data_IF_312274672097
#
_entry.id   IF_312274672097
#
_cell.length_a   1.000
_cell.length_b   1.000
_cell.length_c   1.000
_cell.angle_alpha   90.00
_cell.angle_beta   90.00
_cell.angle_gamma   90.00
#
_symmetry.space_group_name_H-M   'P 1'
#
loop_
_entity.id
_entity.type
_entity.pdbx_description
1 polymer ?
#
# COMPACT_ATOMS: atom_id res chain seq x y z
N UNK A 1 6.85 -5.94 8.12
CA UNK A 1 7.36 -6.07 6.87
C UNK A 1 8.29 -5.34 5.86
N UNK A 2 8.66 -6.10 5.44
CA UNK A 2 9.35 -4.82 3.89
C UNK A 2 8.78 -3.89 2.93
N UNK A 3 9.79 -3.28 1.87
CA UNK A 3 8.70 -2.80 1.59
C UNK A 3 9.15 -3.62 -0.22
N UNK A 4 8.30 -3.18 -1.44
CA UNK A 4 8.29 -3.58 -2.55
C UNK A 4 9.88 -3.66 -3.02
N UNK A 5 10.07 -4.26 -4.04
CA UNK A 5 11.70 -4.74 -4.55
C UNK A 5 11.12 -4.88 -5.94
N UNK A 6 12.08 -4.21 -7.28
CA UNK A 6 11.61 -4.78 -8.81
C UNK A 6 13.42 -4.10 -9.17
N UNK A 7 13.80 -5.44 -9.47
CA UNK A 7 15.23 -5.24 -9.81
C UNK A 7 15.55 -4.53 -10.85
N UNK A 8 16.55 -3.77 -11.59
CA UNK A 8 16.67 -3.17 -12.26
C UNK A 8 16.77 -3.91 -13.77
N UNK A 9 17.00 -4.69 -14.01
CA UNK A 9 16.31 -5.48 -15.20
C UNK A 9 15.22 -5.79 -15.70
N UNK A 10 14.53 -5.27 -14.04
CA UNK A 10 13.10 -5.51 -15.43
C UNK A 10 12.59 -4.10 -15.43
N UNK A 11 13.23 -2.95 -15.16
CA UNK A 11 13.12 -1.58 -15.23
C UNK A 11 13.35 -1.44 -16.57
N UNK A 12 12.82 -1.73 -17.47
CA UNK A 12 12.59 -1.29 -19.00
C UNK A 12 11.95 -0.01 -19.18
N UNK A 13 12.79 0.54 -20.17
CA UNK A 13 11.84 1.95 -20.53
C UNK A 13 10.47 2.56 -20.33
N UNK A 14 9.60 1.51 -20.63
CA UNK A 14 8.58 1.41 -20.51
C UNK A 14 8.20 1.65 -18.98
N UNK A 15 8.54 1.25 -18.70
CA UNK A 15 8.78 0.85 -16.58
C UNK A 15 9.15 1.84 -15.87
N UNK A 16 10.51 2.08 -16.29
CA UNK A 16 10.70 4.01 -16.12
C UNK A 16 10.34 5.41 -16.34
N UNK A 17 9.57 5.00 -17.53
CA UNK A 17 8.52 5.93 -17.73
C UNK A 17 7.17 5.98 -17.33
N UNK A 18 7.16 4.87 -16.37
CA UNK A 18 5.79 5.25 -15.84
C UNK A 18 6.00 5.24 -13.94
N UNK A 19 7.52 5.15 -13.93
CA UNK A 19 7.68 5.30 -12.21
C UNK A 19 8.71 6.64 -12.44
N UNK A 20 8.95 7.38 -13.11
CA UNK A 20 10.02 8.43 -12.62
C UNK A 20 11.36 8.22 -12.32
N UNK A 21 11.97 6.89 -13.12
CA UNK A 21 12.93 6.10 -12.08
C UNK A 21 14.19 6.12 -14.19
N UNK A 22 15.34 6.04 -13.58
CA UNK A 22 16.30 5.84 -14.46
C UNK A 22 16.37 4.59 -14.83
N UNK A 23 15.98 3.95 -16.03
CA UNK A 23 16.19 2.74 -17.10
C UNK A 23 17.42 1.64 -15.88
N UNK A 24 17.32 0.60 -15.60
CA UNK A 24 17.96 -0.43 -15.43
C UNK A 24 18.51 -0.36 -14.13
N UNK A 25 17.76 1.22 -13.00
CA UNK A 25 18.00 1.01 -11.57
C UNK A 25 16.70 0.48 -10.84
N UNK A 26 17.62 -0.30 -9.76
CA UNK A 26 16.65 -1.18 -8.84
C UNK A 26 16.24 0.01 -7.84
N UNK A 27 14.71 -0.72 -8.37
CA UNK A 27 13.55 0.04 -6.90
C UNK A 27 13.29 -0.57 -5.89
N UNK A 28 13.50 0.09 -4.85
CA UNK A 28 13.70 -0.42 -3.36
C UNK A 28 12.30 0.39 -2.59
N UNK A 29 11.34 0.17 -2.34
CA UNK A 29 10.45 1.16 -1.66
C UNK A 29 10.27 1.23 -0.18
N UNK A 30 10.29 1.89 0.42
CA UNK A 30 10.00 2.39 1.97
C UNK A 30 9.04 0.99 2.35
N UNK A 31 9.27 0.72 3.75
CA UNK A 31 8.75 -0.38 4.99
C UNK A 31 7.61 0.20 5.30
N UNK A 32 7.16 1.69 5.31
CA UNK A 32 6.40 2.42 5.83
C UNK A 32 5.86 3.27 4.76
N UNK A 33 4.65 3.71 4.51
CA UNK A 33 4.24 4.69 3.52
C UNK A 33 4.64 5.83 4.36
N UNK A 34 5.04 6.98 3.90
CA UNK A 34 5.92 8.23 4.48
C UNK A 34 4.93 9.07 5.03
N UNK A 35 3.51 8.61 4.67
CA UNK A 35 2.32 9.95 4.86
C UNK A 35 1.40 9.94 5.85
N UNK A 36 1.86 8.49 6.33
CA UNK A 36 1.11 7.65 7.77
C UNK A 36 2.24 7.21 8.58
N UNK A 37 1.49 7.11 9.88
CA UNK A 37 2.84 6.39 10.64
C UNK A 37 1.80 5.52 11.54
N UNK A 38 0.56 5.99 11.87
CA UNK A 38 -0.57 5.49 12.96
C UNK A 38 -1.76 5.12 12.01
N UNK A 39 -3.06 5.12 12.97
CA UNK A 39 -4.32 4.23 12.21
C UNK A 39 -4.93 6.10 12.06
N UNK A 40 -4.85 6.85 12.92
CA UNK A 40 -5.37 8.77 13.02
C UNK A 40 -4.76 9.32 11.74
N UNK A 41 -3.48 9.22 11.00
CA UNK A 41 -3.31 9.26 9.48
C UNK A 41 -3.61 8.73 8.69
N UNK A 42 -3.93 7.91 8.65
CA UNK A 42 -4.39 6.70 7.79
C UNK A 42 -6.05 6.58 7.66
N UNK A 43 -6.48 7.19 9.00
CA UNK A 43 -8.04 7.84 8.49
C UNK A 43 -7.91 9.04 8.18
N UNK A 44 -6.87 10.26 7.99
CA UNK A 44 -6.77 11.53 7.14
C UNK A 44 -6.33 11.09 6.10
N UNK A 45 -5.62 10.39 5.56
CA UNK A 45 -5.39 9.68 3.60
C UNK A 45 -6.48 8.98 3.31
N UNK A 46 -7.31 7.95 4.34
CA UNK A 46 -8.62 7.79 3.35
C UNK A 46 -9.63 8.71 2.94
N UNK A 47 -9.67 9.19 4.05
CA UNK A 47 -10.66 10.68 3.41
C UNK A 47 -9.83 11.48 2.20
N UNK A 48 -8.53 11.75 2.14
CA UNK A 48 -8.16 12.16 1.41
C UNK A 48 -8.45 11.63 -0.38
N UNK A 49 -8.42 10.18 -0.25
CA UNK A 49 -8.33 9.39 -1.06
C UNK A 49 -10.02 9.37 -1.18
N UNK A 50 -10.70 8.89 -0.94
CA UNK A 50 -12.16 9.59 -0.68
C UNK A 50 -12.35 10.86 -1.81
N UNK A 51 -12.19 12.06 -1.14
CA UNK A 51 -12.30 13.18 -1.79
C UNK A 51 -11.84 13.43 -3.31
N UNK A 52 -10.32 12.26 -3.60
CA UNK A 52 -9.98 12.41 -4.86
C UNK A 52 -10.69 11.55 -5.95
N UNK A 53 -11.73 10.76 -5.73
CA UNK A 53 -12.23 9.40 -6.44
C UNK A 53 -13.51 9.75 -6.43
N UNK A 54 -14.11 11.46 -6.11
CA UNK A 54 -15.69 11.85 -5.77
C UNK A 54 -16.68 11.02 -5.15
N UNK A 55 -15.99 10.10 -4.15
CA UNK A 55 -16.71 9.35 -3.30
C UNK A 55 -17.32 7.89 -4.24
N UNK A 56 -16.75 7.74 -4.92
CA UNK A 56 -17.36 6.94 -6.31
C UNK A 56 -16.78 5.72 -5.76
N UNK A 57 -15.46 5.67 -5.34
CA UNK A 57 -14.64 4.07 -5.15
C UNK A 57 -14.83 4.08 -4.24
N UNK A 58 -15.16 2.39 -3.49
CA UNK A 58 -14.50 1.99 -2.31
C UNK A 58 -13.00 1.62 -2.06
N UNK A 59 -12.90 2.34 -0.68
CA UNK A 59 -11.20 2.22 -0.38
C UNK A 59 -11.02 0.85 0.27
N UNK A 60 -9.82 -0.15 0.09
CA UNK A 60 -9.52 -1.04 0.43
C UNK A 60 -7.91 -0.92 1.51
N UNK A 61 -7.78 -1.27 2.31
CA UNK A 61 -6.92 -1.57 3.35
C UNK A 61 -6.60 -3.16 3.36
N UNK A 62 -5.23 -3.06 2.92
CA UNK A 62 -4.55 -4.91 2.43
C UNK A 62 -4.15 -4.76 3.87
N UNK A 63 -3.84 -5.79 5.31
CA UNK A 63 -3.15 -6.07 6.10
C UNK A 63 -2.51 -7.86 6.00
N UNK A 64 -1.57 -7.47 6.03
CA UNK A 64 -1.01 -9.47 6.40
C UNK A 64 -1.52 -9.80 8.13
N UNK A 65 -1.66 -11.15 7.84
CA UNK A 65 -2.46 -12.22 9.06
C UNK A 65 -1.19 -12.34 9.97
N UNK A 66 -0.27 -11.08 10.71
CA UNK A 66 0.32 -10.80 11.72
C UNK A 66 -0.53 -10.95 12.95
N UNK A 67 -1.47 -9.80 13.22
CA UNK A 67 -2.58 -9.16 14.20
C UNK A 67 -3.51 -9.50 13.59
N UNK A 68 -4.33 -10.09 13.06
CA UNK A 68 -5.67 -9.62 12.61
C UNK A 68 -6.60 -8.80 13.22
N UNK A 69 -6.64 -9.66 14.64
CA UNK A 69 -7.90 -8.92 15.56
C UNK A 69 -7.81 -7.50 15.95
N UNK A 70 -6.40 -7.21 16.03
CA UNK A 70 -6.21 -5.45 16.58
C UNK A 70 -6.16 -4.52 15.14
N UNK A 71 -5.47 -4.84 13.95
CA UNK A 71 -5.72 -4.54 12.57
C UNK A 71 -6.63 -4.48 12.13
N UNK A 72 -7.59 -5.17 11.94
CA UNK A 72 -9.22 -5.24 11.47
C UNK A 72 -9.90 -4.16 12.64
N UNK A 73 -9.34 -3.86 14.02
CA UNK A 73 -10.12 -2.97 14.24
C UNK A 73 -9.43 -1.42 14.18
N UNK A 74 -8.22 -1.30 13.96
CA UNK A 74 -7.57 -0.16 13.56
C UNK A 74 -8.12 0.48 12.12
N UNK A 75 -8.44 -0.53 11.01
CA UNK A 75 -8.53 -0.57 9.78
C UNK A 75 -9.83 0.02 9.31
N UNK A 76 -10.87 -0.49 10.60
CA UNK A 76 -12.31 -0.25 11.16
C UNK A 76 -12.34 1.38 11.44
N UNK A 77 -11.93 1.62 12.02
CA UNK A 77 -11.85 3.00 13.17
C UNK A 77 -11.12 3.61 12.29
N UNK A 78 -10.49 3.57 11.16
CA UNK A 78 -9.89 4.46 10.21
C UNK A 78 -10.74 4.50 8.66
N UNK A 79 -12.11 4.13 8.65
CA UNK A 79 -12.92 4.09 7.86
C UNK A 79 -12.69 3.24 6.30
N UNK A 80 -12.12 2.17 6.64
CA UNK A 80 -12.00 1.43 5.53
C UNK A 80 -13.16 0.80 4.86
N UNK A 81 -13.39 0.88 3.54
CA UNK A 81 -14.60 0.37 3.12
C UNK A 81 -14.55 -1.41 2.98
N UNK A 82 -13.29 -1.93 2.71
CA UNK A 82 -12.71 -3.04 2.44
C UNK A 82 -11.54 -3.30 2.99
N UNK A 83 -11.68 -4.37 4.05
CA UNK A 83 -10.10 -5.22 4.84
C UNK A 83 -9.94 -6.61 3.97
N UNK A 84 -8.76 -6.26 3.60
CA UNK A 84 -8.32 -7.50 2.74
C UNK A 84 -7.21 -8.17 4.04
N UNK A 85 -7.58 -9.45 4.17
CA UNK A 85 -6.38 -10.19 4.70
C UNK A 85 -5.57 -11.18 4.19
N UNK A 86 -4.27 -10.92 4.00
CA UNK A 86 -3.51 -11.64 3.31
C UNK A 86 -2.48 -12.65 4.23
N UNK A 87 -3.17 -13.57 4.27
CA UNK A 87 -2.35 -14.69 4.80
C UNK A 87 -0.30 -15.36 4.35
N UNK A 88 0.25 -15.59 5.40
CA UNK A 88 1.57 -15.78 5.11
C UNK A 88 2.22 -16.66 3.83
N UNK A 89 1.32 -17.41 3.10
CA UNK A 89 1.24 -18.06 2.09
C UNK A 89 1.52 -17.24 0.67
N UNK A 90 0.78 -16.59 0.81
CA UNK A 90 0.94 -15.41 -0.62
C UNK A 90 2.49 -15.20 -0.96
N UNK A 91 2.49 -15.51 -2.58
CA UNK A 91 3.54 -15.48 -3.09
C UNK A 91 4.43 -14.05 -3.42
N UNK A 92 5.71 -13.75 -3.57
CA UNK A 92 6.45 -13.09 -4.60
C UNK A 92 7.52 -13.24 -4.95
N UNK A 93 7.61 -12.91 -6.50
CA UNK A 93 8.55 -13.02 -7.67
C UNK A 93 9.08 -12.40 -8.00
#
# INVERSE_FOLDING_TARGET
>A
GGGGMLLGMKVTERVAGMRTLPVGVDQRSACRHPDWTGPDDLAIKIAEIREITDWEKPIYVKIGASRPYYDVKLAVKAGADVIVLDGMQGGTA
#
